data_IF_989946646144
#
_entry.id   IF_989946646144
#
_cell.length_a   1.000
_cell.length_b   1.000
_cell.length_c   1.000
_cell.angle_alpha   90.00
_cell.angle_beta   90.00
_cell.angle_gamma   90.00
#
_symmetry.space_group_name_H-M   'P 1'
#
loop_
_entity.id
_entity.type
_entity.pdbx_description
1 polymer ?
#
# COMPACT_ATOMS: atom_id res chain seq x y z
N UNK A 1 29.81 -10.92 12.22
CA UNK A 1 28.53 -10.51 12.28
C UNK A 1 27.15 -10.80 11.48
N UNK A 2 26.41 -10.51 11.91
CA UNK A 2 25.37 -11.09 11.25
C UNK A 2 24.49 -10.37 10.66
N UNK A 3 24.11 -10.10 9.86
CA UNK A 3 23.25 -9.28 8.52
C UNK A 3 21.79 -9.47 8.95
N UNK A 4 20.78 -9.04 9.28
CA UNK A 4 19.00 -8.77 9.31
C UNK A 4 18.58 -9.11 8.06
N UNK A 5 19.36 -8.01 7.19
CA UNK A 5 18.71 -7.65 6.16
C UNK A 5 19.75 -7.61 4.84
N UNK A 6 19.73 -8.47 3.71
CA UNK A 6 20.68 -8.45 2.72
C UNK A 6 20.82 -7.46 2.32
N UNK A 7 20.04 -6.03 2.08
CA UNK A 7 20.14 -4.73 1.66
C UNK A 7 20.51 -3.65 2.53
N UNK A 8 20.90 -4.15 3.91
CA UNK A 8 21.11 -3.23 5.07
C UNK A 8 19.32 -2.14 5.09
N UNK A 9 18.48 -2.60 4.71
CA UNK A 9 16.98 -1.54 4.74
C UNK A 9 16.88 -0.55 3.60
N UNK A 10 17.87 -0.60 2.77
CA UNK A 10 17.69 0.05 1.31
C UNK A 10 18.36 -0.20 0.39
N UNK A 11 17.79 0.32 -0.66
CA UNK A 11 18.21 -0.44 -2.29
C UNK A 11 19.04 0.01 -3.10
N UNK A 12 20.24 0.07 -2.55
CA UNK A 12 21.36 1.20 -2.59
C UNK A 12 22.38 0.60 -3.80
N UNK A 13 22.04 -0.83 -4.20
CA UNK A 13 23.34 -1.75 -4.84
C UNK A 13 23.54 -0.58 -6.23
N UNK A 14 24.74 -0.19 -6.12
CA UNK A 14 25.43 0.22 -6.98
C UNK A 14 25.52 2.07 -7.16
N UNK A 15 24.84 2.10 -6.31
CA UNK A 15 24.80 3.95 -6.30
C UNK A 15 25.43 4.76 -5.41
N UNK A 16 26.92 4.47 -4.81
CA UNK A 16 27.85 5.19 -3.94
C UNK A 16 27.01 5.93 -3.13
N UNK A 17 26.42 6.69 -2.25
CA UNK A 17 26.59 7.66 -1.54
C UNK A 17 24.50 7.91 -1.81
N UNK A 18 23.52 7.95 -1.34
CA UNK A 18 22.32 8.47 -2.13
C UNK A 18 21.57 8.77 -0.78
N UNK A 19 20.99 9.68 -0.03
CA UNK A 19 20.13 10.43 0.45
C UNK A 19 18.75 9.87 0.62
N UNK A 20 18.38 9.41 -0.87
CA UNK A 20 17.12 9.06 -0.83
C UNK A 20 16.22 7.92 -0.62
N UNK A 21 17.33 6.85 -0.06
CA UNK A 21 16.97 5.30 -0.36
C UNK A 21 16.20 4.48 0.52
N UNK A 22 16.31 5.35 1.58
CA UNK A 22 15.71 4.79 3.13
C UNK A 22 14.35 5.27 3.68
N UNK A 23 14.27 6.35 3.02
CA UNK A 23 12.33 6.96 2.70
C UNK A 23 11.33 5.70 2.47
N UNK A 24 10.06 5.54 3.26
CA UNK A 24 8.94 4.83 2.93
C UNK A 24 8.20 5.56 1.95
N UNK A 25 7.89 5.38 0.67
CA UNK A 25 7.08 6.29 0.14
C UNK A 25 5.90 5.94 -0.50
N UNK A 26 4.55 6.53 -0.24
CA UNK A 26 3.57 6.11 -0.45
C UNK A 26 2.95 7.11 -0.84
N UNK A 27 2.46 6.39 -2.57
CA UNK A 27 1.48 7.79 -2.82
C UNK A 27 0.05 7.55 -2.16
N UNK A 28 -0.09 8.77 -2.15
CA UNK A 28 -2.03 9.16 -1.24
C UNK A 28 -2.91 9.87 -2.45
N UNK A 29 -3.65 9.25 -3.11
CA UNK A 29 -4.18 9.91 -4.33
C UNK A 29 -5.97 10.10 -3.26
N UNK A 30 -6.01 11.24 -3.08
CA UNK A 30 -7.60 11.79 -2.25
C UNK A 30 -8.26 12.57 -3.55
N UNK A 31 -9.72 12.29 -3.43
CA UNK A 31 -10.79 13.41 -3.83
C UNK A 31 -10.29 14.80 -3.36
N UNK A 32 -10.44 15.66 -3.62
CA UNK A 32 -10.17 16.89 -3.46
C UNK A 32 -11.45 17.41 -1.97
N UNK A 33 -12.48 16.34 -2.23
CA UNK A 33 -13.77 16.82 -1.13
C UNK A 33 -13.90 15.40 -0.76
N UNK A 34 -14.90 15.74 0.86
CA UNK A 34 -14.80 13.92 1.42
C UNK A 34 -15.78 13.66 0.69
N UNK A 35 -15.86 12.14 1.24
CA UNK A 35 -17.28 11.43 0.18
C UNK A 35 -18.49 11.67 0.88
N UNK A 36 -18.82 12.25 2.43
CA UNK A 36 -19.96 12.99 2.90
C UNK A 36 -20.57 14.37 1.97
N UNK A 37 -19.62 15.02 1.84
CA UNK A 37 -19.82 16.35 0.86
C UNK A 37 -20.08 16.51 -0.40
N UNK A 38 -19.52 15.38 -1.07
CA UNK A 38 -20.19 15.09 -2.39
C UNK A 38 -21.39 15.20 -3.16
N UNK A 39 -22.32 15.03 -1.98
CA UNK A 39 -23.82 15.11 -2.88
C UNK A 39 -24.34 16.45 -2.14
N UNK A 40 -24.05 17.41 -1.25
CA UNK A 40 -24.14 18.81 -1.15
C UNK A 40 -23.64 19.39 -1.90
N UNK A 41 -22.17 19.49 -2.66
CA UNK A 41 -21.47 19.97 -3.92
C UNK A 41 -22.46 19.98 -4.81
N UNK A 42 -22.82 18.24 -5.19
CA UNK A 42 -23.46 18.61 -6.48
C UNK A 42 -24.87 18.84 -6.41
N UNK A 43 -25.54 19.30 -5.44
CA UNK A 43 -26.74 19.68 -5.31
C UNK A 43 -26.33 21.37 -5.36
N UNK A 44 -25.41 21.59 -4.66
CA UNK A 44 -25.53 23.31 -5.09
C UNK A 44 -24.09 23.71 -6.04
N UNK A 45 -23.76 23.11 -6.61
CA UNK A 45 -23.38 23.19 -8.26
C UNK A 45 -24.26 24.04 -9.31
N UNK A 46 -23.95 24.95 -10.03
CA UNK A 46 -24.84 25.44 -11.39
C UNK A 46 -24.41 23.88 -12.25
N UNK A 47 -23.32 23.79 -12.75
CA UNK A 47 -23.30 22.05 -13.34
C UNK A 47 -23.55 21.06 -12.98
N UNK A 48 -24.80 20.60 -13.99
CA UNK A 48 -25.63 19.07 -14.26
C UNK A 48 -24.57 17.93 -13.98
N UNK A 49 -23.44 17.88 -13.98
CA UNK A 49 -22.28 16.98 -13.58
C UNK A 49 -20.76 17.38 -13.38
N UNK A 50 -20.39 18.11 -12.24
CA UNK A 50 -18.93 17.99 -12.04
C UNK A 50 -18.26 17.17 -11.48
N UNK A 51 -16.94 17.13 -12.16
CA UNK A 51 -15.98 16.10 -11.74
C UNK A 51 -14.75 16.80 -11.04
N UNK A 52 -15.38 16.15 -9.66
CA UNK A 52 -14.22 16.40 -8.85
C UNK A 52 -12.67 15.71 -8.78
N UNK A 53 -11.50 16.86 -9.10
CA UNK A 53 -10.81 17.09 -8.76
C UNK A 53 -9.52 15.79 -7.96
N UNK A 54 -8.84 14.76 -7.95
CA UNK A 54 -8.18 14.18 -7.47
C UNK A 54 -6.41 14.73 -7.39
N UNK A 55 -6.50 15.23 -5.51
CA UNK A 55 -5.20 15.64 -4.90
C UNK A 55 -3.81 14.57 -5.12
N UNK A 56 -2.80 14.30 -5.71
CA UNK A 56 -2.08 13.48 -5.39
C UNK A 56 -0.74 13.73 -5.05
N UNK A 57 -0.33 13.35 -3.88
CA UNK A 57 0.28 13.57 -2.88
C UNK A 57 1.07 12.60 -2.52
N UNK A 58 2.66 12.61 -2.94
CA UNK A 58 3.72 11.55 -2.31
C UNK A 58 4.14 11.63 -1.18
N UNK A 59 3.48 11.20 -0.14
CA UNK A 59 4.23 11.10 1.06
C UNK A 59 5.83 10.42 1.18
N UNK A 60 6.71 10.67 1.85
CA UNK A 60 8.12 10.32 2.53
C UNK A 60 8.26 10.43 3.69
N UNK A 61 7.96 9.21 4.55
CA UNK A 61 8.41 8.78 5.51
C UNK A 61 9.85 8.11 6.27
N UNK A 62 10.08 8.50 7.37
CA UNK A 62 11.47 8.17 7.75
C UNK A 62 10.87 7.13 8.80
N UNK A 63 11.66 5.94 8.77
CA UNK A 63 11.09 4.50 9.37
C UNK A 63 9.99 4.67 10.43
N UNK A 64 11.14 5.27 12.00
CA UNK A 64 10.24 5.75 12.89
C UNK A 64 8.38 5.98 13.08
N UNK A 65 8.97 7.02 11.89
CA UNK A 65 7.26 7.65 11.67
C UNK A 65 6.28 6.68 11.28
N UNK A 66 6.67 6.00 10.19
CA UNK A 66 5.98 4.77 9.14
C UNK A 66 5.42 3.49 10.29
N UNK A 67 6.77 3.18 11.63
CA UNK A 67 5.99 2.59 12.43
C UNK A 67 5.07 3.38 12.83
N UNK A 68 5.30 4.24 14.07
CA UNK A 68 4.53 4.90 15.20
C UNK A 68 3.08 4.88 14.13
N UNK A 69 2.96 5.62 12.93
CA UNK A 69 1.71 5.71 12.30
C UNK A 69 1.24 4.22 11.55
N UNK A 70 2.45 3.03 12.21
CA UNK A 70 1.32 1.80 11.66
C UNK A 70 1.21 1.41 10.50
N UNK A 71 1.81 2.69 9.36
CA UNK A 71 2.07 1.84 7.95
C UNK A 71 2.40 0.79 7.22
N UNK A 72 3.98 0.65 8.48
CA UNK A 72 4.94 -0.53 8.10
C UNK A 72 4.62 -1.05 9.40
N UNK A 73 4.28 -2.46 9.54
CA UNK A 73 4.87 -3.98 10.57
C UNK A 73 5.76 -3.64 10.37
N UNK A 74 6.23 -4.51 11.89
CA UNK A 74 6.95 -5.60 12.33
C UNK A 74 7.02 -6.70 11.67
N UNK A 75 7.70 -7.66 10.40
CA UNK A 75 7.64 -8.87 10.04
C UNK A 75 8.31 -10.19 10.27
N UNK A 76 8.29 -11.20 10.07
CA UNK A 76 8.52 -12.36 10.48
C UNK A 76 10.15 -12.80 9.80
N UNK A 77 11.14 -13.39 10.50
CA UNK A 77 11.86 -13.43 9.53
C UNK A 77 12.33 -15.28 9.33
N UNK A 78 11.12 -15.99 8.85
CA UNK A 78 11.07 -17.32 8.25
C UNK A 78 10.52 -17.01 7.11
N UNK A 79 11.77 -17.80 5.86
CA UNK A 79 11.30 -17.56 4.93
C UNK A 79 9.98 -18.51 4.36
N UNK A 80 8.81 -18.25 3.66
CA UNK A 80 7.89 -18.63 2.82
C UNK A 80 6.50 -18.57 3.51
N UNK A 81 7.17 -17.86 4.69
CA UNK A 81 5.68 -17.32 5.62
C UNK A 81 4.99 -16.30 4.58
N UNK A 82 3.71 -15.88 4.93
CA UNK A 82 2.58 -14.94 4.15
C UNK A 82 3.82 -13.24 4.81
N UNK A 83 3.79 -13.40 5.71
CA UNK A 83 4.51 -11.92 6.76
C UNK A 83 6.04 -11.87 6.56
N UNK A 84 6.43 -12.96 5.42
CA UNK A 84 7.67 -12.31 6.00
C UNK A 84 8.55 -11.37 5.42
N UNK A 85 9.74 -10.68 6.09
CA UNK A 85 10.07 -9.42 6.02
C UNK A 85 11.07 -10.08 4.31
N UNK A 86 11.66 -10.98 3.87
CA UNK A 86 12.01 -11.07 2.62
C UNK A 86 10.43 -11.64 1.61
N UNK A 87 9.37 -10.92 1.98
CA UNK A 87 8.75 -11.33 0.70
C UNK A 87 8.12 -9.41 0.55
N UNK A 88 8.27 -9.30 -0.66
CA UNK A 88 8.28 -7.76 -1.27
C UNK A 88 7.03 -7.42 -2.10
N UNK A 89 6.78 -8.07 -2.37
CA UNK A 89 5.11 -7.87 -2.56
C UNK A 89 3.97 -7.05 -1.74
N UNK A 90 3.42 -5.84 -2.51
CA UNK A 90 2.54 -5.38 -1.90
C UNK A 90 1.33 -6.15 -1.13
N UNK A 91 1.01 -5.57 -0.03
CA UNK A 91 -0.10 -6.36 0.87
C UNK A 91 -1.46 -6.17 -0.31
N UNK A 92 -1.84 -7.50 -0.08
CA UNK A 92 -3.64 -7.76 -1.09
C UNK A 92 -4.31 -7.14 -0.71
N UNK A 93 -4.78 -6.35 -1.78
CA UNK A 93 -6.21 -5.22 -1.81
C UNK A 93 -7.16 -6.04 -1.73
N UNK A 94 -8.07 -5.64 -0.83
CA UNK A 94 -9.32 -6.63 -0.60
C UNK A 94 -9.94 -5.46 -2.36
N UNK A 95 -10.63 -6.82 -3.05
CA UNK A 95 -11.22 -6.28 -4.40
C UNK A 95 -12.80 -6.18 -3.62
N UNK A 96 -13.48 -5.43 -3.85
CA UNK A 96 -15.06 -5.94 -4.17
C UNK A 96 -15.82 -6.37 -5.11
N UNK A 97 -16.13 -7.15 -4.97
CA UNK A 97 -16.63 -7.70 -6.49
C UNK A 97 -18.13 -8.29 -5.96
N UNK A 98 -19.13 -7.59 -6.34
CA UNK A 98 -20.58 -8.23 -6.60
C UNK A 98 -21.10 -8.12 -4.80
N UNK A 99 -20.71 -7.07 -4.40
CA UNK A 99 -21.14 -6.39 -2.75
C UNK A 99 -20.39 -6.81 -1.83
N UNK A 100 -19.65 -7.89 -1.97
CA UNK A 100 -18.91 -8.88 -1.17
C UNK A 100 -17.71 -8.41 -1.46
N UNK A 101 -17.02 -8.44 -0.06
CA UNK A 101 -15.32 -7.78 0.46
C UNK A 101 -14.85 -8.98 0.13
N UNK A 102 -14.22 -9.41 -1.46
CA UNK A 102 -13.05 -10.32 -1.79
C UNK A 102 -12.07 -10.11 -0.70
N UNK A 103 -11.05 -10.81 -0.66
CA UNK A 103 -9.85 -11.00 0.43
C UNK A 103 -8.96 -11.52 -0.58
N UNK A 104 -8.40 -11.03 -1.63
CA UNK A 104 -7.73 -12.08 -2.51
C UNK A 104 -6.36 -12.75 -2.42
N UNK A 105 -6.30 -12.92 -0.70
CA UNK A 105 -5.64 -13.94 -0.25
C UNK A 105 -6.03 -15.02 -0.28
N UNK A 106 -7.72 -15.32 0.25
CA UNK A 106 -8.44 -16.30 0.34
C UNK A 106 -8.61 -16.87 -1.26
N UNK A 107 -9.15 -15.92 -2.24
CA UNK A 107 -9.00 -16.14 -3.29
C UNK A 107 -8.10 -16.56 -4.26
N UNK A 108 -6.48 -16.09 -4.34
CA UNK A 108 -5.53 -16.75 -4.25
C UNK A 108 -4.88 -18.32 -3.82
N UNK A 109 -5.35 -18.55 -2.44
CA UNK A 109 -5.10 -19.95 -1.87
C UNK A 109 -6.05 -20.72 -2.10
N UNK A 110 -7.84 -20.49 -2.40
CA UNK A 110 -8.68 -21.24 -3.30
C UNK A 110 -8.59 -21.79 -5.07
N UNK A 111 -8.19 -20.50 -5.55
CA UNK A 111 -7.59 -21.28 -7.28
C UNK A 111 -6.19 -22.15 -7.22
N UNK A 112 -5.42 -21.68 -6.16
CA UNK A 112 -4.22 -22.54 -6.08
C UNK A 112 -5.09 -24.42 -5.74
N UNK A 113 -5.64 -24.47 -4.61
CA UNK A 113 -6.03 -25.67 -4.81
C UNK A 113 -6.91 -26.35 -5.26
N UNK A 114 -7.93 -25.31 -6.43
CA UNK A 114 -8.71 -25.75 -7.70
C UNK A 114 -7.53 -25.93 -8.64
N UNK A 115 -6.43 -25.86 -9.05
CA UNK A 115 -5.41 -25.91 -9.74
C UNK A 115 -4.57 -27.34 -9.14
N UNK A 116 -4.48 -28.04 -8.31
CA UNK A 116 -4.04 -28.88 -7.78
C UNK A 116 -4.96 -29.92 -8.11
N UNK A 117 -5.79 -30.38 -8.55
CA UNK A 117 -6.78 -31.18 -9.11
C UNK A 117 -6.75 -31.31 -10.60
#
# INVERSE_FOLDING_TARGET
MTKKRRGGGRNKKGRGHVKSDKAIKRNSVKNMVEAAAVRDMSEASVYAEYALPKLYVRLAYCISCAIHAKVVRVRSDKPGAINSRKNRAPPPRAIFKDGKRVNPAVAAALAAKQAQL
#
